data_IF_069681104672
#
_entry.id   IF_069681104672
#
_cell.length_a   1.000
_cell.length_b   1.000
_cell.length_c   1.000
_cell.angle_alpha   90.00
_cell.angle_beta   90.00
_cell.angle_gamma   90.00
#
_symmetry.space_group_name_H-M   'P 1'
#
loop_
_entity.id
_entity.type
_entity.pdbx_description
1 polymer ?
#
# COMPACT_ATOMS: atom_id res chain seq x y z
N UNK A 1 5.50 12.51 -11.91
CA UNK A 1 5.20 11.49 -12.52
C UNK A 1 3.78 11.05 -11.63
N UNK A 2 3.14 11.35 -12.26
CA UNK A 2 1.41 11.30 -10.97
C UNK A 2 1.62 9.51 -11.02
N UNK A 3 0.49 9.13 -9.66
CA UNK A 3 -0.40 8.46 -9.54
C UNK A 3 -1.00 8.05 -10.25
N UNK A 4 -1.75 7.03 -11.02
CA UNK A 4 -3.31 7.43 -11.86
C UNK A 4 -4.36 7.12 -10.67
N UNK A 5 -3.91 7.71 -9.15
CA UNK A 5 -5.44 7.64 -8.02
C UNK A 5 -4.94 9.60 -7.80
N UNK A 6 -6.15 10.03 -7.85
CA UNK A 6 -6.06 10.96 -7.11
C UNK A 6 -6.71 11.40 -5.35
N UNK A 7 -5.22 11.15 -4.28
CA UNK A 7 -5.43 11.36 -3.03
C UNK A 7 -5.29 12.42 -2.39
N UNK A 8 -5.99 12.92 -1.98
CA UNK A 8 -5.12 13.89 -0.83
C UNK A 8 -4.53 13.13 0.43
N UNK A 9 -2.92 13.71 0.10
CA UNK A 9 -1.71 13.35 1.01
C UNK A 9 -1.81 13.73 2.19
N UNK A 10 -2.66 14.72 2.81
CA UNK A 10 -3.49 14.78 4.06
C UNK A 10 -3.35 13.07 4.78
N UNK A 11 -4.87 12.94 4.12
CA UNK A 11 -5.86 11.48 4.38
C UNK A 11 -4.70 10.55 4.45
N UNK A 12 -4.04 10.11 3.61
CA UNK A 12 -2.61 9.29 3.71
C UNK A 12 -2.11 8.99 4.76
N UNK A 13 -1.25 10.22 4.96
CA UNK A 13 -0.45 10.33 6.44
C UNK A 13 -1.49 10.33 7.46
N UNK A 14 -2.93 11.09 7.38
CA UNK A 14 -3.91 10.85 8.64
C UNK A 14 -3.94 9.06 8.72
N UNK A 15 -4.12 8.17 7.59
CA UNK A 15 -4.63 6.80 7.84
C UNK A 15 -3.22 6.30 8.30
N UNK A 16 -2.11 6.56 7.88
CA UNK A 16 -0.82 6.00 8.61
C UNK A 16 -0.82 6.49 9.98
N UNK A 17 -0.41 7.01 10.09
CA UNK A 17 -0.52 7.31 11.85
C UNK A 17 -1.58 6.61 12.51
N UNK A 18 -3.00 6.44 12.03
CA UNK A 18 -3.80 6.14 13.30
C UNK A 18 -3.90 4.14 12.75
N UNK A 19 -3.12 3.88 11.91
CA UNK A 19 -2.62 2.51 11.90
C UNK A 19 -1.00 2.16 12.08
N UNK A 20 -0.37 2.64 12.92
CA UNK A 20 1.32 2.57 13.19
C UNK A 20 1.98 2.04 11.76
N UNK A 21 1.54 2.85 10.39
CA UNK A 21 2.30 2.29 9.22
C UNK A 21 3.52 3.46 8.94
N UNK A 22 4.87 2.93 9.62
CA UNK A 22 6.13 3.33 9.05
C UNK A 22 6.13 3.89 7.79
N UNK A 23 5.99 3.22 6.56
CA UNK A 23 5.85 3.75 5.59
C UNK A 23 4.69 2.65 4.93
N UNK A 24 4.03 3.46 3.66
CA UNK A 24 3.52 3.44 2.84
C UNK A 24 4.11 3.67 1.12
N UNK A 25 3.89 2.24 0.51
CA UNK A 25 3.87 2.76 -0.83
C UNK A 25 3.47 2.64 -2.09
N UNK A 26 3.16 2.82 -3.30
CA UNK A 26 2.42 2.20 -4.77
C UNK A 26 3.55 0.97 -5.36
N UNK A 27 2.34 0.15 -5.50
CA UNK A 27 3.40 -0.88 -6.33
C UNK A 27 2.52 -1.30 -7.73
N UNK A 28 3.07 -1.91 -8.29
CA UNK A 28 1.84 -2.73 -9.02
C UNK A 28 1.55 -2.04 -10.28
N UNK A 29 -0.21 -2.69 -10.76
CA UNK A 29 -0.25 -1.71 -11.35
C UNK A 29 -0.72 -0.06 -12.00
N UNK A 30 -0.61 0.54 -10.37
CA UNK A 30 -0.98 1.74 -10.28
C UNK A 30 0.07 2.96 -10.93
N UNK A 31 1.19 1.84 -11.50
CA UNK A 31 2.11 3.30 -11.80
C UNK A 31 2.56 2.57 -13.00
N UNK A 32 1.72 2.05 -14.14
CA UNK A 32 1.62 1.71 -15.40
C UNK A 32 0.52 2.16 -16.24
N UNK A 33 1.23 2.54 -17.52
CA UNK A 33 0.10 3.50 -18.00
C UNK A 33 -1.23 2.81 -19.13
N UNK A 34 -1.51 1.77 -18.75
CA UNK A 34 -3.24 1.01 -18.95
C UNK A 34 -3.58 1.00 -17.05
N UNK A 35 -3.34 1.85 -16.43
CA UNK A 35 -3.81 1.80 -15.07
C UNK A 35 -5.34 2.17 -15.67
N UNK A 36 -6.44 1.59 -15.20
CA UNK A 36 -7.84 1.91 -15.74
C UNK A 36 -8.71 1.31 -14.57
N UNK A 37 -9.97 1.89 -14.62
CA UNK A 37 -11.22 2.30 -13.92
C UNK A 37 -11.41 1.08 -13.27
N UNK A 38 -10.68 -0.25 -14.18
CA UNK A 38 -11.29 -1.44 -12.97
C UNK A 38 -10.22 -2.22 -12.51
N UNK A 39 -8.83 -1.47 -12.30
CA UNK A 39 -7.63 -1.88 -11.70
C UNK A 39 -7.63 -1.80 -10.47
N UNK A 40 -7.22 -2.64 -9.64
CA UNK A 40 -6.69 -2.69 -7.92
C UNK A 40 -5.61 -1.08 -8.01
N UNK A 41 -5.31 -0.70 -6.31
CA UNK A 41 -4.36 -0.18 -6.20
C UNK A 41 -3.99 -1.02 -4.71
N UNK A 42 -3.18 -1.58 -5.56
CA UNK A 42 -1.48 -1.92 -4.71
C UNK A 42 -0.86 -0.87 -4.05
N UNK A 43 -0.99 -1.44 -2.56
CA UNK A 43 -0.22 -0.48 -1.21
C UNK A 43 0.70 -1.96 -0.61
N UNK A 44 1.78 -1.09 -0.76
CA UNK A 44 2.79 -1.75 0.18
C UNK A 44 3.24 -0.70 1.51
N UNK A 45 2.44 -1.74 2.69
CA UNK A 45 3.32 -0.99 3.91
C UNK A 45 3.95 -2.00 5.07
N UNK A 46 4.81 -0.73 5.64
CA UNK A 46 5.62 -1.23 6.82
C UNK A 46 4.99 -0.93 7.85
N UNK A 47 4.87 -1.75 8.93
CA UNK A 47 4.58 -1.24 10.17
C UNK A 47 5.62 -1.04 11.25
N UNK A 48 5.29 -0.30 12.10
CA UNK A 48 5.51 0.06 13.23
C UNK A 48 6.12 -1.56 14.61
N UNK A 49 7.44 -1.59 14.47
CA UNK A 49 7.82 -2.62 14.83
C UNK A 49 7.06 -3.24 16.09
N UNK A 50 6.90 -2.66 17.06
CA UNK A 50 5.72 -2.83 18.52
C UNK A 50 4.52 -2.92 18.29
N UNK A 51 3.82 -2.21 17.08
CA UNK A 51 2.60 -2.91 16.68
C UNK A 51 2.28 -4.04 15.67
N UNK A 52 1.31 -5.08 16.60
CA UNK A 52 1.04 -6.62 15.95
C UNK A 52 -0.28 -6.03 15.19
N UNK A 53 -0.96 -6.48 13.82
CA UNK A 53 -2.10 -6.33 13.42
C UNK A 53 -2.26 -7.69 12.77
N UNK A 54 -3.57 -7.55 13.41
CA UNK A 54 -4.56 -8.86 13.31
C UNK A 54 -5.03 -9.32 11.68
N UNK A 55 -4.86 -10.23 11.36
CA UNK A 55 -5.69 -10.33 9.92
C UNK A 55 -7.07 -9.68 9.31
N UNK A 56 -8.01 -9.25 10.51
CA UNK A 56 -8.75 -8.36 10.95
C UNK A 56 -9.03 -7.02 10.67
N UNK A 57 -7.91 -6.52 11.27
CA UNK A 57 -6.89 -5.21 11.05
C UNK A 57 -6.43 -5.01 9.91
N UNK A 58 -5.81 -5.79 9.00
CA UNK A 58 -5.58 -4.99 7.59
C UNK A 58 -6.57 -5.98 6.99
N UNK A 59 -8.04 -6.24 7.14
CA UNK A 59 -9.23 -6.37 6.69
C UNK A 59 -10.16 -4.83 6.64
N UNK A 60 -9.77 -4.46 7.56
CA UNK A 60 -10.58 -3.18 7.93
C UNK A 60 -9.64 -2.16 7.15
N UNK A 61 -8.52 -1.90 7.34
CA UNK A 61 -7.68 -1.15 6.31
C UNK A 61 -7.93 -0.88 5.40
N UNK A 62 -8.13 -2.25 4.33
CA UNK A 62 -7.87 -2.66 3.32
C UNK A 62 -9.61 -1.86 2.92
N UNK A 63 -10.38 -2.29 3.54
CA UNK A 63 -11.85 -1.46 3.03
C UNK A 63 -11.89 0.27 3.41
N UNK A 64 -11.04 0.50 4.38
CA UNK A 64 -10.53 2.27 4.76
C UNK A 64 -10.19 2.71 3.65
N UNK A 65 -9.39 1.77 3.02
CA UNK A 65 -8.22 2.52 1.33
C UNK A 65 -9.23 2.40 0.60
N UNK A 66 -10.27 1.62 0.50
CA UNK A 66 -10.97 1.39 -0.89
C UNK A 66 -11.98 2.04 -0.64
N UNK A 67 -12.33 2.89 0.20
CA UNK A 67 -13.42 3.69 0.64
C UNK A 67 -12.64 4.95 0.06
N UNK A 68 -11.56 5.38 0.71
CA UNK A 68 -10.30 6.63 0.22
C UNK A 68 -10.24 6.42 -1.28
N UNK A 69 -10.19 5.31 -1.91
CA UNK A 69 -9.50 5.52 -3.25
C UNK A 69 -10.99 5.93 -4.33
N UNK A 70 -11.99 5.06 -3.58
CA UNK A 70 -13.15 5.20 -4.59
C UNK A 70 -13.62 3.91 -5.38
N UNK A 71 -12.33 2.66 -4.76
CA UNK A 71 -11.95 1.50 -5.89
C UNK A 71 -11.11 0.45 -4.76
N UNK A 72 -11.04 -0.84 -4.96
CA UNK A 72 -10.69 -1.63 -4.45
C UNK A 72 -9.13 -1.43 -4.02
N UNK A 73 -8.75 -1.69 -3.19
CA UNK A 73 -7.08 -1.53 -2.56
C UNK A 73 -7.11 -3.00 -1.80
N UNK A 74 -5.12 -3.04 -2.19
CA UNK A 74 -4.81 -4.57 -1.60
C UNK A 74 -3.69 -3.83 -1.35
N UNK A 75 -3.47 -4.26 0.00
CA UNK A 75 -2.41 -4.06 0.60
C UNK A 75 -1.73 -5.44 1.20
N UNK A 76 -0.64 -5.32 1.56
CA UNK A 76 0.59 -6.16 1.30
C UNK A 76 1.42 -5.54 2.73
N UNK A 77 1.87 -6.43 3.36
CA UNK A 77 2.68 -5.98 3.94
C UNK A 77 4.48 -6.37 3.66
N UNK A 78 5.16 -5.30 3.83
CA UNK A 78 6.51 -4.92 3.34
C UNK A 78 7.00 -6.68 3.85
N UNK A 79 7.32 -7.08 5.45
CA UNK A 79 8.20 -7.82 6.13
C UNK A 79 7.49 -9.25 5.85
N UNK A 80 6.76 -9.50 5.32
CA UNK A 80 5.35 -10.56 4.65
C UNK A 80 6.03 -11.44 3.14
N UNK A 81 6.09 -10.04 2.05
CA UNK A 81 7.09 -10.10 1.34
C UNK A 81 8.25 -10.55 1.13
N UNK A 82 8.82 -9.78 1.74
CA UNK A 82 10.05 -10.22 2.23
C UNK A 82 10.64 -11.38 2.62
N UNK A 83 9.63 -12.19 3.58
CA UNK A 83 10.13 -13.38 4.21
C UNK A 83 9.49 -14.32 3.42
N UNK A 84 8.61 -14.23 1.97
CA UNK A 84 8.12 -15.19 1.54
C UNK A 84 8.99 -16.12 0.47
N UNK A 85 8.74 -17.45 0.24
CA UNK A 85 9.48 -18.59 -0.27
C UNK A 85 9.50 -17.90 -1.70
N UNK A 86 8.35 -17.08 -2.31
CA UNK A 86 7.92 -17.03 -3.60
C UNK A 86 8.99 -16.01 -4.26
N UNK A 87 10.32 -16.40 -4.56
CA UNK A 87 11.21 -15.24 -5.03
C UNK A 87 10.33 -14.06 -6.24
N UNK A 88 9.87 -14.70 -7.09
CA UNK A 88 9.30 -14.50 -8.27
C UNK A 88 8.20 -13.08 -7.80
N UNK A 89 7.68 -13.04 -6.54
CA UNK A 89 6.46 -12.51 -5.86
C UNK A 89 7.33 -11.29 -5.32
N UNK A 90 8.42 -11.81 -4.17
CA UNK A 90 8.98 -10.81 -3.97
C UNK A 90 9.83 -10.05 -4.32
N UNK A 91 10.27 -10.60 -5.92
CA UNK A 91 11.16 -9.60 -7.28
C UNK A 91 10.19 -8.42 -7.68
N UNK A 92 9.08 -9.04 -8.20
CA UNK A 92 8.35 -8.10 -8.60
C UNK A 92 7.68 -6.59 -7.76
N UNK A 93 7.34 -7.51 -6.79
CA UNK A 93 6.62 -6.74 -6.01
C UNK A 93 7.67 -5.43 -5.32
N UNK A 94 8.99 -5.59 -4.86
CA UNK A 94 10.23 -5.11 -4.12
C UNK A 94 10.67 -4.08 -5.29
N UNK A 95 10.92 -4.53 -6.81
CA UNK A 95 10.87 -3.97 -7.74
C UNK A 95 10.26 -3.16 -8.38
N UNK A 96 9.03 -2.95 -8.58
CA UNK A 96 8.01 -2.02 -8.70
C UNK A 96 7.66 -0.87 -7.70
N UNK A 97 8.10 -1.02 -6.40
CA UNK A 97 7.70 0.09 -5.47
C UNK A 97 8.22 1.12 -5.97
N UNK A 98 7.02 1.76 -5.92
CA UNK A 98 7.57 3.45 -5.76
C UNK A 98 7.31 4.03 -4.57
N UNK A 99 8.43 4.85 -3.86
CA UNK A 99 8.32 5.22 -2.98
C UNK A 99 7.65 6.92 -3.19
N UNK A 100 6.51 6.91 -3.18
CA UNK A 100 5.90 7.99 -3.31
C UNK A 100 5.45 8.52 -2.16
N UNK A 101 6.00 8.41 -0.71
CA UNK A 101 5.19 8.67 0.53
C UNK A 101 6.68 8.76 1.26
N UNK A 102 7.63 8.84 0.58
CA UNK A 102 9.07 9.21 1.60
C UNK A 102 9.11 10.36 2.65
N UNK A 103 7.96 10.98 2.90
CA UNK A 103 7.90 12.03 3.80
C UNK A 103 6.82 12.14 4.44
N UNK A 104 6.15 11.30 5.35
CA UNK A 104 5.25 11.16 6.36
C UNK A 104 5.19 10.39 7.37
N UNK A 105 6.32 10.52 8.42
CA UNK A 105 6.33 10.80 9.23
C UNK A 105 7.63 11.59 9.97
#
# INVERSE_FOLDING_TARGET
MAIGVDISRDKIAAFCRRNNIRSLAFFGSVLRDDFGPDSDVDVLVEFEHEHKHSLIDIVRMEAELTEMFGRKAELVERQAVERSANYIRRRHVLESVKENTKDFV
#
